data_IF_408053476976
#
_entry.id   IF_408053476976
#
_cell.length_a   1.000
_cell.length_b   1.000
_cell.length_c   1.000
_cell.angle_alpha   90.00
_cell.angle_beta   90.00
_cell.angle_gamma   90.00
#
_symmetry.space_group_name_H-M   'P 1'
#
loop_
_entity.id
_entity.type
_entity.pdbx_description
1 polymer ?
#
# COMPACT_ATOMS: atom_id res chain seq x y z
N UNK A 1 -5.63 21.58 2.86
CA UNK A 1 -6.84 20.40 2.30
C UNK A 1 -5.80 19.44 1.25
N UNK A 2 -5.28 17.98 1.43
CA UNK A 2 -4.35 17.58 1.16
C UNK A 2 -5.79 16.92 -0.25
N UNK A 3 -5.26 17.18 -1.46
CA UNK A 3 -6.75 16.98 -2.43
C UNK A 3 -5.73 15.52 -2.71
N UNK A 4 -6.85 14.72 -1.83
CA UNK A 4 -6.95 13.24 -2.48
C UNK A 4 -8.07 12.98 -3.42
N UNK A 5 -7.23 11.83 -4.46
CA UNK A 5 -8.36 11.06 -5.34
C UNK A 5 -9.83 10.74 -4.97
N UNK A 6 -10.94 10.97 -5.39
CA UNK A 6 -12.43 10.40 -5.26
C UNK A 6 -12.00 9.26 -4.71
N UNK A 7 -13.09 8.71 -3.67
CA UNK A 7 -13.19 7.09 -3.22
C UNK A 7 -12.29 7.00 -2.13
N UNK A 8 -10.89 7.87 -2.38
CA UNK A 8 -9.94 7.33 -1.67
C UNK A 8 -10.17 6.63 -0.28
N UNK A 9 -10.63 7.74 0.92
CA UNK A 9 -10.98 6.75 1.89
C UNK A 9 -11.37 5.21 2.17
N UNK A 10 -12.31 5.30 1.29
CA UNK A 10 -12.98 3.84 0.68
C UNK A 10 -12.24 2.75 0.05
N UNK A 11 -11.74 3.20 -0.51
CA UNK A 11 -10.44 2.37 -1.04
C UNK A 11 -9.34 1.91 0.00
N UNK A 12 -9.12 2.81 0.92
CA UNK A 12 -8.06 2.34 2.38
C UNK A 12 -8.81 1.56 3.00
N UNK A 13 -10.06 1.55 3.24
CA UNK A 13 -11.17 1.04 3.87
C UNK A 13 -11.35 -0.43 3.57
N UNK A 14 -11.22 -0.39 2.06
CA UNK A 14 -11.05 -1.77 1.33
C UNK A 14 -10.07 -2.76 1.50
N UNK A 15 -8.48 -2.20 1.21
CA UNK A 15 -7.53 -2.67 1.08
C UNK A 15 -7.50 -3.18 2.88
N UNK A 16 -7.53 -2.45 4.21
CA UNK A 16 -7.64 -2.41 5.42
C UNK A 16 -8.57 -3.77 5.46
N UNK A 17 -9.48 -4.02 5.08
CA UNK A 17 -10.37 -5.21 5.20
C UNK A 17 -10.02 -6.77 4.04
N UNK A 18 -9.06 -6.19 3.68
CA UNK A 18 -8.11 -7.44 2.75
C UNK A 18 -6.66 -7.42 3.37
N UNK A 19 -6.29 -6.72 4.32
CA UNK A 19 -5.12 -7.34 5.13
C UNK A 19 -5.17 -7.85 6.50
N UNK A 20 -4.64 -8.50 7.65
CA UNK A 20 -4.58 -9.74 8.78
C UNK A 20 -4.54 -8.12 9.69
N UNK A 21 -3.20 -7.53 9.46
CA UNK A 21 -2.70 -6.84 10.20
C UNK A 21 -2.92 -5.08 10.09
N UNK A 22 -3.01 -4.74 8.95
CA UNK A 22 -3.43 -3.09 8.18
C UNK A 22 -2.12 -2.86 7.64
N UNK A 23 -1.80 -1.21 7.81
CA UNK A 23 -0.63 -0.72 7.49
C UNK A 23 0.23 -0.29 8.41
N UNK A 24 1.74 0.15 7.92
CA UNK A 24 2.97 0.36 8.95
C UNK A 24 3.58 1.82 7.83
N UNK A 25 3.88 2.86 8.33
CA UNK A 25 4.94 3.54 8.14
C UNK A 25 5.35 3.60 9.68
N UNK A 26 6.88 4.05 9.12
CA UNK A 26 8.11 4.33 10.19
C UNK A 26 7.67 4.91 11.02
N UNK A 27 6.70 5.93 11.43
CA UNK A 27 6.31 6.67 12.19
C UNK A 27 4.62 6.83 12.68
N UNK A 28 3.93 6.01 12.30
CA UNK A 28 2.77 5.55 12.67
C UNK A 28 2.12 4.59 11.41
N UNK A 29 0.89 3.64 12.36
CA UNK A 29 0.90 2.52 11.99
C UNK A 29 -0.94 2.27 11.73
N UNK A 30 -1.78 2.23 10.65
CA UNK A 30 -3.09 1.89 10.87
C UNK A 30 -3.57 0.73 10.98
N UNK A 31 -3.45 0.01 12.12
CA UNK A 31 -3.91 -1.27 12.12
C UNK A 31 -5.47 -1.87 11.96
N UNK A 32 -5.60 -2.69 11.34
CA UNK A 32 -6.88 -3.23 11.11
C UNK A 32 -7.76 -3.55 12.41
N UNK A 33 -7.77 -4.09 13.58
CA UNK A 33 -8.10 -4.07 14.68
C UNK A 33 -7.50 -2.89 15.56
N UNK A 34 -8.86 -1.88 16.60
CA UNK A 34 -9.80 -2.35 16.46
C UNK A 34 -10.68 -1.26 15.57
N UNK A 35 -9.97 -0.84 14.24
CA UNK A 35 -10.53 0.30 13.70
C UNK A 35 -11.13 -0.51 12.56
N UNK A 36 -11.08 -1.68 12.27
CA UNK A 36 -12.78 -2.31 11.32
C UNK A 36 -13.73 -2.42 12.29
N UNK A 37 -13.84 -2.86 13.93
CA UNK A 37 -14.59 -2.98 14.77
C UNK A 37 -15.74 -1.71 15.18
N UNK A 38 -14.87 -0.81 15.27
CA UNK A 38 -15.34 0.56 15.83
C UNK A 38 -15.95 1.54 15.16
N UNK A 39 -15.34 1.53 13.86
CA UNK A 39 -15.71 2.33 12.82
C UNK A 39 -16.30 1.84 11.03
N UNK A 40 -16.75 2.20 10.62
CA UNK A 40 -17.25 2.07 8.94
C UNK A 40 -17.49 2.72 8.11
N UNK A 41 -17.10 2.54 6.43
CA UNK A 41 -16.71 2.68 5.64
C UNK A 41 -17.91 4.08 5.36
N UNK A 42 -16.59 5.20 5.24
CA UNK A 42 -17.22 6.73 4.68
C UNK A 42 -17.85 7.13 5.87
N UNK A 43 -17.51 7.08 7.08
CA UNK A 43 -17.63 7.75 8.39
C UNK A 43 -16.52 8.55 8.41
N UNK A 44 -16.70 10.00 9.09
CA UNK A 44 -15.69 11.16 9.22
C UNK A 44 -14.65 10.76 9.92
N UNK A 45 -15.07 9.81 10.90
CA UNK A 45 -14.11 9.27 11.78
C UNK A 45 -12.59 8.63 11.39
N UNK A 46 -13.33 7.45 10.29
CA UNK A 46 -12.29 6.93 9.59
C UNK A 46 -11.30 7.72 8.64
N UNK A 47 -11.55 8.44 8.17
CA UNK A 47 -11.16 9.39 7.11
C UNK A 47 -10.34 10.28 7.89
N UNK A 48 -10.76 11.08 9.12
CA UNK A 48 -9.38 11.27 9.77
C UNK A 48 -8.52 10.73 10.53
N UNK A 49 -8.88 9.37 11.01
CA UNK A 49 -7.98 8.42 10.97
C UNK A 49 -6.98 8.26 10.28
N UNK A 50 -7.16 7.94 8.44
CA UNK A 50 -6.44 8.29 7.61
C UNK A 50 -5.91 9.36 7.73
N UNK A 51 -6.11 10.55 7.88
CA UNK A 51 -5.39 12.12 7.41
C UNK A 51 -4.20 12.06 8.54
N UNK A 52 -4.58 11.30 9.77
CA UNK A 52 -3.72 11.73 10.88
C UNK A 52 -2.56 10.61 10.46
N UNK A 53 -2.79 9.90 9.92
CA UNK A 53 -2.06 8.68 9.83
C UNK A 53 -0.59 8.92 8.52
N UNK A 54 -1.21 9.39 7.17
CA UNK A 54 -0.95 9.99 6.43
C UNK A 54 0.22 11.51 6.68
N UNK A 55 -0.57 12.38 7.82
CA UNK A 55 -0.24 13.67 8.47
C UNK A 55 1.27 13.37 9.11
N UNK A 56 1.35 12.24 9.37
CA UNK A 56 2.81 11.87 10.14
C UNK A 56 4.06 11.92 9.40
N UNK A 57 3.82 11.74 7.79
CA UNK A 57 4.67 11.93 6.95
C UNK A 57 5.24 13.50 6.56
N UNK A 58 6.37 13.90 7.03
CA UNK A 58 6.92 14.91 7.09
C UNK A 58 6.91 15.57 5.03
N UNK A 59 7.37 15.33 4.20
CA UNK A 59 7.44 15.51 2.93
C UNK A 59 6.29 15.37 2.45
N UNK A 60 5.62 16.13 1.60
CA UNK A 60 4.36 16.15 0.83
C UNK A 60 4.68 14.91 -0.78
N UNK A 61 6.04 15.78 -1.00
CA UNK A 61 5.83 14.29 -2.17
C UNK A 61 5.59 12.82 -2.25
N UNK A 62 6.27 12.59 -0.64
CA UNK A 62 6.55 11.64 -0.07
C UNK A 62 4.72 10.48 -0.07
N UNK A 63 3.88 12.09 0.66
CA UNK A 63 2.75 11.90 0.96
C UNK A 63 1.87 11.50 0.33
N UNK A 64 2.12 12.35 -1.34
CA UNK A 64 1.57 12.12 -2.88
C UNK A 64 1.99 10.32 -3.17
N UNK A 65 3.14 10.18 -3.42
CA UNK A 65 3.74 8.56 -3.56
C UNK A 65 2.96 7.57 -2.64
N UNK A 66 2.69 7.85 -1.48
CA UNK A 66 1.78 7.03 -0.56
C UNK A 66 0.79 6.75 -0.97
N UNK A 67 -0.35 8.09 -1.30
CA UNK A 67 -1.70 8.14 -1.97
C UNK A 67 -1.60 7.36 -3.38
N UNK A 68 -0.71 7.49 -4.04
CA UNK A 68 -0.99 6.89 -5.27
C UNK A 68 -0.22 5.10 -5.08
N UNK A 69 0.74 4.63 -4.32
CA UNK A 69 0.82 3.52 -3.86
C UNK A 69 -0.42 2.68 -3.49
N UNK A 70 -1.63 3.43 -2.60
CA UNK A 70 -2.32 2.83 -1.93
C UNK A 70 -3.87 3.08 -2.46
N UNK A 71 -3.83 3.81 -3.77
CA UNK A 71 -4.70 3.49 -5.30
C UNK A 71 -4.37 2.72 -5.41
N UNK A 72 -3.23 2.28 -5.72
CA UNK A 72 -2.36 1.28 -6.72
C UNK A 72 -2.92 0.00 -5.96
N UNK A 73 -2.76 -0.49 -4.63
CA UNK A 73 -3.11 -1.35 -4.08
C UNK A 73 -4.51 -1.64 -3.93
N UNK A 74 -5.43 -0.88 -4.13
CA UNK A 74 -6.65 -1.19 -4.03
C UNK A 74 -7.16 -1.79 -5.55
N UNK A 75 -6.76 -0.86 -6.16
CA UNK A 75 -7.00 -1.21 -7.69
C UNK A 75 -6.55 -2.77 -8.17
N UNK A 76 -5.42 -3.32 -7.44
CA UNK A 76 -5.06 -4.72 -7.96
C UNK A 76 -5.89 -5.97 -6.27
N UNK A 77 -5.84 -5.67 -5.97
CA UNK A 77 -6.88 -6.39 -5.00
C UNK A 77 -8.42 -6.25 -5.03
N UNK A 78 -8.88 -5.25 -5.94
CA UNK A 78 -10.37 -5.11 -6.59
C UNK A 78 -10.37 -6.03 -7.38
N UNK A 79 -9.57 -6.34 -8.43
CA UNK A 79 -9.40 -6.93 -9.73
C UNK A 79 -9.74 -8.04 -8.97
N UNK A 80 -8.09 -8.61 -8.29
CA UNK A 80 -8.10 -9.87 -8.11
C UNK A 80 -8.64 -10.07 -6.69
N UNK A 81 -10.07 -11.07 -6.47
CA UNK A 81 -10.57 -10.86 -4.93
C UNK A 81 -10.12 -12.39 -3.80
N UNK A 82 -9.62 -12.91 -4.90
CA UNK A 82 -8.88 -14.35 -3.86
C UNK A 82 -7.44 -13.45 -3.52
N UNK A 83 -6.97 -12.48 -3.39
CA UNK A 83 -5.83 -11.62 -2.72
C UNK A 83 -6.33 -11.18 -1.63
N UNK A 84 -5.20 -11.41 -0.69
CA UNK A 84 -5.65 -10.47 0.49
C UNK A 84 -3.68 -10.38 1.09
N UNK A 85 -3.41 -9.47 1.70
CA UNK A 85 -1.95 -9.39 2.72
C UNK A 85 -2.20 -10.05 4.13
N UNK A 86 -1.37 -11.45 3.94
CA UNK A 86 -1.52 -11.93 5.11
C UNK A 86 -0.30 -11.46 6.66
N UNK A 87 0.40 -10.62 6.23
CA UNK A 87 1.02 -9.30 7.04
C UNK A 87 0.89 -8.53 7.41
N UNK A 88 2.02 -7.47 7.94
CA UNK A 88 1.37 -6.19 8.30
C UNK A 88 2.05 -5.68 6.84
N UNK A 89 1.17 -4.41 5.97
CA UNK A 89 1.49 -3.71 4.79
C UNK A 89 2.25 -3.06 5.03
N UNK A 90 3.72 -2.85 5.10
CA UNK A 90 5.02 -2.03 5.19
C UNK A 90 5.19 -0.78 4.25
N UNK A 91 4.06 0.27 3.72
CA UNK A 91 3.85 1.04 3.18
C UNK A 91 5.37 1.55 2.42
N UNK A 92 6.57 2.04 3.72
CA UNK A 92 7.79 2.43 3.24
C UNK A 92 8.86 1.43 2.65
N UNK A 93 8.14 0.16 2.90
CA UNK A 93 9.18 -1.18 2.03
C UNK A 93 8.87 -0.93 0.62
N UNK A 94 7.29 -0.73 0.28
CA UNK A 94 6.81 -1.04 -1.04
C UNK A 94 7.23 0.26 -1.79
N UNK A 95 7.50 1.23 -1.00
CA UNK A 95 8.30 2.92 -1.66
C UNK A 95 9.02 2.63 -2.48
N UNK A 96 10.08 2.52 -1.24
CA UNK A 96 11.85 1.59 -1.38
C UNK A 96 11.75 0.83 -2.34
N UNK A 97 11.03 -0.09 -2.12
CA UNK A 97 11.60 -1.22 -3.40
C UNK A 97 10.91 -1.28 -5.07
N UNK A 98 9.58 0.21 -4.91
CA UNK A 98 9.02 0.62 -6.36
C UNK A 98 10.80 1.62 -7.19
N UNK A 99 11.14 2.20 -6.02
CA UNK A 99 12.40 3.00 -6.30
C UNK A 99 13.73 2.60 -6.59
N UNK A 100 13.66 1.31 -6.14
CA UNK A 100 15.05 0.59 -6.59
C UNK A 100 14.77 -0.24 -8.05
N UNK A 101 13.42 -0.73 -8.20
CA UNK A 101 13.44 -1.46 -9.90
C UNK A 101 13.23 -0.12 -10.23
N UNK A 102 12.34 1.45 -10.15
CA UNK A 102 12.81 2.12 -11.12
C UNK A 102 14.41 2.48 -11.42
N UNK A 103 15.24 2.86 -10.41
CA UNK A 103 16.55 2.84 -10.40
C UNK A 103 17.26 1.91 -11.40
N UNK A 104 17.16 0.71 -11.47
CA UNK A 104 17.37 -0.04 -11.74
C UNK A 104 17.30 -0.37 -13.43
N UNK A 105 16.14 -0.04 -13.83
CA UNK A 105 15.43 0.00 -15.21
C UNK A 105 15.62 0.96 -15.71
N UNK A 106 15.57 2.10 -15.33
CA UNK A 106 15.76 3.27 -16.02
C UNK A 106 17.78 4.06 -15.97
N UNK A 107 18.73 3.33 -15.34
CA UNK A 107 19.81 3.96 -14.80
C UNK A 107 19.62 5.27 -13.99
N UNK A 108 18.19 5.70 -13.86
CA UNK A 108 18.36 7.50 -12.99
C UNK A 108 18.10 6.98 -11.74
N UNK A 109 18.67 8.16 -10.87
CA UNK A 109 18.67 8.12 -9.38
C UNK A 109 17.67 7.84 -9.08
N UNK A 110 17.14 7.27 -7.75
CA UNK A 110 15.76 6.78 -6.82
C UNK A 110 15.06 8.45 -6.65
N UNK A 111 15.88 9.58 -6.30
CA UNK A 111 15.11 10.77 -6.62
C UNK A 111 14.49 11.06 -7.17
N UNK A 112 14.93 10.57 -8.41
CA UNK A 112 13.86 10.74 -9.64
C UNK A 112 12.56 10.06 -9.66
N UNK A 113 12.35 9.21 -9.09
CA UNK A 113 10.94 8.76 -8.70
C UNK A 113 10.19 9.43 -8.12
N UNK A 114 10.25 10.92 -7.57
CA UNK A 114 9.32 11.50 -6.52
C UNK A 114 8.61 12.52 -7.66
N UNK A 115 9.03 12.99 -9.05
CA UNK A 115 8.72 13.71 -9.95
C UNK A 115 8.76 12.97 -11.29
N UNK A 116 8.47 11.99 -11.24
CA UNK A 116 8.25 10.79 -12.09
C UNK A 116 6.47 10.68 -12.53
N UNK A 117 5.97 10.81 -13.76
CA UNK A 117 4.54 10.90 -13.59
C UNK A 117 3.82 9.39 -13.51
N UNK A 118 2.88 9.96 -12.63
CA UNK A 118 2.21 8.46 -12.32
C UNK A 118 1.74 7.33 -13.62
N UNK A 119 1.65 7.80 -14.85
CA UNK A 119 0.88 7.37 -16.09
C UNK A 119 2.46 7.35 -16.60
N UNK A 120 2.40 6.11 -17.93
CA UNK A 120 3.15 5.24 -18.44
C UNK A 120 4.09 4.02 -18.35
N UNK A 121 4.85 3.68 -19.23
CA UNK A 121 5.66 2.22 -19.24
C UNK A 121 6.94 2.65 -18.40
N UNK A 122 6.95 3.76 -18.17
CA UNK A 122 8.32 4.18 -16.65
C UNK A 122 7.50 5.04 -15.70
N UNK A 123 6.11 5.12 -15.83
CA UNK A 123 5.81 5.52 -14.42
C UNK A 123 5.64 5.14 -13.42
N UNK A 124 5.46 6.00 -12.45
CA UNK A 124 5.39 5.86 -10.94
C UNK A 124 4.40 4.22 -10.73
N UNK A 125 3.39 4.49 -10.95
CA UNK A 125 2.61 3.35 -10.91
C UNK A 125 2.70 2.12 -11.25
N UNK A 126 3.43 2.15 -12.54
CA UNK A 126 4.26 0.51 -12.92
C UNK A 126 5.03 0.01 -12.09
N UNK A 127 5.98 0.78 -11.63
CA UNK A 127 6.91 0.33 -10.63
C UNK A 127 6.34 -0.49 -9.41
N UNK A 128 4.87 0.50 -8.76
CA UNK A 128 4.21 0.27 -7.12
C UNK A 128 3.61 -1.27 -7.72
N UNK A 129 2.82 -1.03 -8.81
CA UNK A 129 1.70 -2.67 -9.54
C UNK A 129 3.28 -3.83 -9.34
N UNK A 130 4.05 -3.55 -9.35
CA UNK A 130 4.69 -4.47 -10.13
C UNK A 130 5.14 -5.27 -8.57
N UNK A 131 5.94 -4.03 -7.78
CA UNK A 131 6.17 -4.35 -6.07
C UNK A 131 5.35 -4.96 -5.57
N UNK A 132 4.13 -4.09 -5.43
CA UNK A 132 2.77 -5.31 -4.70
C UNK A 132 2.39 -6.47 -5.22
N UNK A 133 2.61 -6.82 -6.62
CA UNK A 133 2.40 -8.18 -7.36
C UNK A 133 3.42 -9.25 -6.72
N UNK A 134 4.71 -8.36 -7.08
CA UNK A 134 5.66 -9.48 -6.02
C UNK A 134 5.56 -9.75 -4.48
N UNK A 135 5.47 -8.69 -4.09
CA UNK A 135 4.92 -8.91 -2.24
C UNK A 135 4.12 -9.74 -2.06
N UNK A 136 2.59 -9.59 -3.24
CA UNK A 136 1.69 -10.88 -2.98
C UNK A 136 2.09 -12.22 -3.05
N UNK A 137 2.68 -11.84 -4.28
CA UNK A 137 2.89 -13.73 -4.64
C UNK A 137 4.16 -14.34 -3.73
N UNK A 138 5.03 -13.08 -3.29
CA UNK A 138 5.75 -14.31 -1.68
C UNK A 138 4.99 -14.21 -0.83
N UNK A 139 3.99 -13.76 -0.52
CA UNK A 139 3.08 -14.09 0.79
C UNK A 139 2.57 -15.20 0.34
N UNK A 140 1.73 -15.54 -0.75
CA UNK A 140 1.26 -16.65 -1.30
C UNK A 140 2.20 -17.68 -0.95
N UNK A 141 3.37 -17.98 -1.59
CA UNK A 141 4.32 -18.86 -1.48
C UNK A 141 4.94 -19.47 0.43
N UNK A 142 4.92 -18.18 1.09
CA UNK A 142 4.95 -18.50 2.34
C UNK A 142 3.92 -19.42 3.18
N UNK A 143 2.68 -18.84 2.86
CA UNK A 143 1.51 -19.36 3.59
C UNK A 143 1.34 -20.99 2.81
N UNK A 144 2.04 -21.87 1.69
CA UNK A 144 1.89 -23.21 1.66
C UNK A 144 2.54 -23.59 2.27
N UNK A 145 4.19 -23.07 2.51
CA UNK A 145 5.40 -23.94 3.03
C UNK A 145 4.91 -23.76 4.92
N UNK A 146 4.52 -23.14 4.92
CA UNK A 146 3.75 -23.30 6.65
C UNK A 146 2.38 -24.28 6.49
N UNK A 147 1.57 -23.94 5.50
CA UNK A 147 0.23 -25.26 5.45
C UNK A 147 1.08 -26.38 5.38
N UNK A 148 2.08 -26.82 5.25
CA UNK A 148 2.61 -28.40 4.40
C UNK A 148 2.91 -29.13 6.02
N UNK A 149 3.55 -28.51 7.66
CA UNK A 149 3.78 -28.54 8.20
C UNK A 149 2.99 -29.02 9.22
N UNK A 150 2.23 -29.73 9.24
CA UNK A 150 1.64 -30.58 10.61
C UNK A 150 1.07 -32.10 10.28
N UNK A 151 2.13 -32.31 9.63
CA UNK A 151 1.92 -34.38 9.89
C UNK A 151 2.67 -35.00 11.07
N UNK A 152 2.86 -34.64 11.86
CA UNK A 152 3.31 -35.64 13.44
C UNK A 152 2.88 -36.00 14.17
#
# INVERSE_FOLDING_TARGET
MHRVPTGFYSMVWKILGRSDSGFELSRSSLPKFPTMDEMTEGEKNFALKVEEFLSSVPKPEYRQLLVELLMVIATVLERNKELKFHVTIKLDELVNGAMELFAGETGKEQSTFYSTPASGAFGTTTFFARTIVNQLLKESVNVEVDAECVIS
#
